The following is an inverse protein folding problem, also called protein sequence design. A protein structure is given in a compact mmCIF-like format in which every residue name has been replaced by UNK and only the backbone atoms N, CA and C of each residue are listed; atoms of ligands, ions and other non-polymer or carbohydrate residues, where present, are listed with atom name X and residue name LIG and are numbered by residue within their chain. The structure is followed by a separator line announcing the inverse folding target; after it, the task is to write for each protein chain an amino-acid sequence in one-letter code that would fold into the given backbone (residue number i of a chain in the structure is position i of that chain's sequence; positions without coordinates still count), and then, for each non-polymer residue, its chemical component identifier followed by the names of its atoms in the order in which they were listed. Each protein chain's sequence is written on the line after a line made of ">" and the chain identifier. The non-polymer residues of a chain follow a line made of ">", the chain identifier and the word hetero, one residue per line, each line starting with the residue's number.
data_IF_753722180838
#
_entry.id   IF_753722180838
#
_cell.length_a   1.000
_cell.length_b   1.000
_cell.length_c   1.000
_cell.angle_alpha   90.00
_cell.angle_beta   90.00
_cell.angle_gamma   90.00
#
_symmetry.space_group_name_H-M   'P 1'
#
loop_
_entity.id
_entity.type
_entity.pdbx_description
1 polymer ?
#
# COMPACT_ATOMS: atom_id res chain seq x y z
N UNK A 1 11.44 9.45 3.99
CA UNK A 1 12.85 9.60 3.41
C UNK A 1 13.71 10.81 3.84
N UNK A 2 12.99 12.06 4.15
CA UNK A 2 12.96 13.59 4.23
C UNK A 2 13.75 12.91 5.93
N UNK A 3 12.73 12.73 6.93
CA UNK A 3 13.20 12.10 8.57
C UNK A 3 14.35 11.25 8.31
N UNK A 4 14.28 10.02 7.74
CA UNK A 4 15.54 9.75 7.70
C UNK A 4 17.07 10.20 7.26
N UNK A 5 16.75 11.18 6.35
CA UNK A 5 17.84 11.99 6.34
C UNK A 5 18.38 12.92 7.34
N UNK A 6 17.43 14.08 7.81
CA UNK A 6 17.20 14.69 8.72
C UNK A 6 17.70 14.06 10.15
N UNK A 7 17.61 12.51 10.54
CA UNK A 7 18.34 11.72 11.65
C UNK A 7 19.28 11.62 11.28
N UNK A 8 20.21 11.36 9.93
CA UNK A 8 21.61 10.64 9.18
C UNK A 8 21.17 9.10 10.03
N UNK A 9 19.71 8.44 8.75
CA UNK A 9 19.85 7.00 9.54
C UNK A 9 21.09 6.25 8.40
N UNK A 10 21.67 4.94 9.48
CA UNK A 10 22.52 4.17 8.57
C UNK A 10 22.01 2.98 8.67
N UNK A 11 22.09 2.11 7.34
CA UNK A 11 22.15 0.75 6.94
C UNK A 11 20.44 0.49 6.78
N UNK A 12 20.40 -0.87 6.98
CA UNK A 12 19.41 -1.34 6.28
C UNK A 12 18.11 -1.50 7.12
N UNK A 13 16.66 -0.87 6.80
CA UNK A 13 15.38 -0.64 7.54
C UNK A 13 14.13 -1.14 6.43
N UNK A 14 13.44 -1.79 7.15
CA UNK A 14 12.26 -2.23 6.51
C UNK A 14 11.02 -1.06 6.50
N UNK A 15 10.61 -0.57 5.65
CA UNK A 15 9.75 0.81 5.57
C UNK A 15 8.21 0.36 4.85
N UNK A 16 7.74 0.02 5.64
CA UNK A 16 5.69 -0.43 5.29
C UNK A 16 4.96 -0.13 6.30
N UNK A 17 3.68 -0.30 6.37
CA UNK A 17 2.87 -0.09 7.26
C UNK A 17 3.11 -1.07 8.00
N UNK A 18 2.56 0.02 9.47
CA UNK A 18 3.15 -0.50 10.93
C UNK A 18 2.23 -1.70 11.12
N UNK A 19 1.03 -2.55 10.48
CA UNK A 19 0.10 -3.69 10.44
C UNK A 19 0.28 -4.06 9.15
N UNK A 20 -1.09 -5.37 9.12
CA UNK A 20 -0.44 -6.16 7.83
C UNK A 20 -2.53 -6.24 7.40
N UNK A 21 -2.38 -6.45 6.34
CA UNK A 21 -3.68 -7.08 5.90
C UNK A 21 -3.52 -8.58 5.02
N UNK A 22 -4.56 -9.11 4.98
CA UNK A 22 -4.19 -10.25 4.05
C UNK A 22 -5.01 -9.78 2.39
N UNK A 23 -4.43 -10.32 1.73
CA UNK A 23 -5.06 -9.62 0.36
C UNK A 23 -6.50 -9.59 -0.09
N UNK A 24 -7.19 -10.26 0.78
CA UNK A 24 -8.29 -10.30 0.45
C UNK A 24 -9.05 -9.21 1.48
N UNK A 25 -8.32 -8.63 2.37
CA UNK A 25 -8.93 -7.72 3.25
C UNK A 25 -8.43 -6.31 2.70
N UNK A 26 -7.82 -6.48 2.16
CA UNK A 26 -7.14 -5.02 0.94
C UNK A 26 -8.07 -5.00 0.49
N UNK A 27 -8.58 -5.63 -0.47
CA UNK A 27 -9.04 -5.72 -1.70
C UNK A 27 -10.73 -5.14 -1.57
N UNK A 28 -11.43 -5.04 -0.26
CA UNK A 28 -12.20 -5.44 0.71
C UNK A 28 -12.57 -3.92 0.69
N UNK A 29 -11.32 -3.78 1.83
CA UNK A 29 -11.28 -2.31 1.97
C UNK A 29 -10.66 -1.24 1.12
N UNK A 30 -10.37 -1.16 -0.04
CA UNK A 30 -10.24 -0.60 -1.68
C UNK A 30 -11.77 -0.06 -1.59
N UNK A 31 -12.74 -1.16 -1.95
CA UNK A 31 -13.60 -1.13 -2.86
C UNK A 31 -14.59 -0.40 -1.54
N UNK A 32 -14.18 -0.59 -0.34
CA UNK A 32 -15.61 0.40 0.55
C UNK A 32 -14.88 2.08 0.05
N UNK A 33 -13.36 1.89 0.82
CA UNK A 33 -12.90 3.67 0.34
C UNK A 33 -13.38 4.25 -0.62
N UNK A 34 -13.52 3.56 -2.03
CA UNK A 34 -13.80 4.17 -3.02
C UNK A 34 -15.22 4.24 -3.53
N UNK A 35 -15.55 3.46 -2.80
CA UNK A 35 -17.30 3.71 -3.38
C UNK A 35 -17.69 2.47 -4.33
N UNK A 36 -17.34 0.95 -3.98
CA UNK A 36 -17.51 -0.11 -5.37
C UNK A 36 -18.33 -0.64 -4.19
N UNK A 37 -18.86 -1.98 -4.72
CA UNK A 37 -19.03 -2.68 -3.78
C UNK A 37 -18.21 -3.85 -3.57
N UNK A 38 -17.97 -3.86 -2.19
CA UNK A 38 -16.90 -4.81 -1.35
C UNK A 38 -17.69 -6.05 -1.78
N UNK A 39 -19.15 -6.70 -1.63
CA UNK A 39 -19.39 -7.78 -2.04
C UNK A 39 -18.82 -8.68 -3.01
N UNK A 40 -18.38 -7.77 -4.39
CA UNK A 40 -17.70 -8.53 -5.04
C UNK A 40 -16.41 -9.06 -4.98
N UNK A 41 -15.58 -8.88 -3.90
CA UNK A 41 -14.55 -9.33 -3.39
C UNK A 41 -14.79 -10.63 -2.75
N UNK A 42 -14.25 -11.75 -3.44
CA UNK A 42 -14.42 -13.04 -3.15
C UNK A 42 -13.04 -13.46 -2.59
N UNK A 43 -13.37 -14.22 -1.33
CA UNK A 43 -12.03 -14.93 -0.71
C UNK A 43 -11.13 -15.99 -1.86
N UNK A 44 -10.43 -16.57 -1.67
CA UNK A 44 -9.53 -17.60 -2.40
C UNK A 44 -8.33 -18.21 -1.91
N UNK A 45 -7.94 -18.98 -2.29
CA UNK A 45 -6.33 -19.38 -1.60
C UNK A 45 -5.80 -19.63 -2.65
N UNK A 46 -4.59 -18.71 -2.25
CA UNK A 46 -3.23 -19.39 -2.85
C UNK A 46 -3.18 -20.62 -3.38
N UNK A 47 -3.24 -21.43 -2.81
CA UNK A 47 -3.12 -23.32 -3.62
C UNK A 47 -3.84 -22.97 -5.15
N UNK A 48 -5.02 -22.87 -4.55
CA UNK A 48 -5.52 -22.96 -5.78
C UNK A 48 -5.35 -21.89 -7.55
N UNK A 49 -4.42 -20.94 -7.06
CA UNK A 49 -4.13 -19.84 -8.50
C UNK A 49 -2.49 -20.59 -8.39
N UNK A 50 -2.66 -21.54 -9.60
CA UNK A 50 -1.77 -21.94 -10.31
C UNK A 50 -0.40 -21.15 -10.56
N UNK A 51 0.23 -20.30 -9.36
CA UNK A 51 0.99 -19.35 -9.94
C UNK A 51 2.26 -20.52 -10.20
N UNK A 52 3.16 -19.87 -11.71
CA UNK A 52 4.49 -20.63 -11.87
C UNK A 52 6.02 -19.78 -10.54
N UNK A 53 5.48 -18.84 -10.09
CA UNK A 53 6.56 -18.26 -8.93
C UNK A 53 6.18 -18.63 -7.58
N UNK A 54 6.95 -19.10 -6.75
CA UNK A 54 6.83 -19.50 -5.42
C UNK A 54 6.67 -18.20 -4.43
N UNK A 55 5.88 -17.92 -3.84
CA UNK A 55 5.60 -16.84 -3.32
C UNK A 55 5.14 -16.94 -1.81
N UNK A 56 5.78 -16.01 -0.96
CA UNK A 56 5.87 -16.81 0.89
C UNK A 56 3.90 -16.21 0.89
N UNK A 57 3.88 -17.07 1.91
CA UNK A 57 2.37 -16.93 2.31
C UNK A 57 2.46 -15.78 3.29
N UNK A 58 3.52 -15.56 4.08
CA UNK A 58 3.26 -14.44 4.86
C UNK A 58 4.47 -13.58 4.37
N UNK A 59 3.96 -11.82 4.23
CA UNK A 59 5.32 -11.64 3.36
C UNK A 59 5.05 -9.74 4.21
N UNK A 60 4.70 -10.62 5.88
CA UNK A 60 4.79 -9.40 6.90
C UNK A 60 6.15 -8.51 6.96
N UNK A 61 6.44 -7.38 7.15
CA UNK A 61 8.05 -6.71 7.56
C UNK A 61 7.46 -6.20 8.89
N UNK A 62 8.60 -6.53 9.64
CA UNK A 62 9.12 -6.02 11.04
C UNK A 62 9.47 -4.63 10.93
N UNK A 63 8.57 -3.42 11.01
CA UNK A 63 9.49 -2.06 10.95
C UNK A 63 9.68 -1.36 12.41
N UNK A 64 9.62 -2.09 13.19
CA UNK A 64 10.09 -1.64 14.76
C UNK A 64 11.25 -0.76 14.97
N UNK A 65 12.56 -1.46 14.15
CA UNK A 65 14.06 -0.52 13.71
C UNK A 65 13.28 0.72 13.10
N UNK A 66 12.76 0.90 12.38
CA UNK A 66 12.06 2.11 11.75
C UNK A 66 11.82 3.05 12.97
N UNK A 67 10.54 2.71 13.45
CA UNK A 67 9.88 3.21 14.54
C UNK A 67 10.77 4.04 15.06
N UNK A 68 11.94 3.21 15.96
CA UNK A 68 12.32 3.09 17.66
C UNK A 68 13.06 4.73 16.49
N UNK A 69 14.17 4.52 15.18
CA UNK A 69 15.40 5.35 15.21
C UNK A 69 13.79 6.64 14.48
N UNK A 70 13.16 6.73 14.28
CA UNK A 70 12.28 8.11 14.17
C UNK A 70 11.43 8.81 15.08
N UNK A 71 11.54 7.83 16.01
CA UNK A 71 10.55 7.95 17.41
C UNK A 71 9.13 8.09 17.23
N UNK A 72 8.49 8.06 16.02
CA UNK A 72 7.38 7.94 15.98
C UNK A 72 6.72 6.53 15.06
N UNK A 73 5.26 6.22 15.04
CA UNK A 73 4.85 5.02 14.20
C UNK A 73 4.99 5.68 13.07
N UNK A 74 5.04 4.23 11.95
CA UNK A 74 4.13 4.17 10.96
C UNK A 74 3.01 4.10 10.63
N UNK A 75 2.67 4.86 9.28
CA UNK A 75 1.15 4.51 8.98
C UNK A 75 0.66 3.13 9.27
N UNK A 76 -0.72 3.42 9.31
CA UNK A 76 -1.16 1.98 9.27
C UNK A 76 -1.59 1.44 7.82
N UNK A 77 -2.63 0.46 7.50
CA UNK A 77 -2.15 0.32 6.17
C UNK A 77 -4.19 1.39 5.77
N UNK A 78 -5.21 1.41 6.56
CA UNK A 78 -6.13 2.38 6.92
C UNK A 78 -5.53 3.66 6.43
N UNK A 79 -4.80 4.14 7.41
CA UNK A 79 -4.53 5.61 7.30
C UNK A 79 -4.04 6.11 5.27
N UNK A 80 -2.85 4.89 4.93
CA UNK A 80 -2.60 5.03 4.07
C UNK A 80 -3.38 4.81 2.41
N UNK A 81 -4.34 4.30 2.91
CA UNK A 81 -5.84 4.03 2.02
C UNK A 81 -6.39 5.18 2.11
N UNK A 82 -6.67 6.10 3.36
CA UNK A 82 -7.50 7.14 3.40
C UNK A 82 -6.82 8.32 2.39
N UNK A 83 -5.43 8.08 2.68
CA UNK A 83 -4.65 8.82 2.29
C UNK A 83 -4.68 9.22 0.33
N UNK A 84 -4.70 7.93 -0.03
CA UNK A 84 -4.54 7.54 -0.99
C UNK A 84 -6.06 7.82 -1.88
N UNK A 85 -7.17 7.36 -1.06
CA UNK A 85 -8.25 8.24 -1.48
C UNK A 85 -8.31 10.11 -1.81
N UNK A 86 -7.81 10.26 -0.78
CA UNK A 86 -7.56 12.06 -0.79
C UNK A 86 -6.62 12.45 -1.80
N UNK A 87 -5.97 11.74 -2.42
CA UNK A 87 -4.88 12.17 -3.53
C UNK A 87 -5.76 11.54 -4.99
N UNK A 88 -6.24 10.52 -4.74
CA UNK A 88 -7.16 10.33 -5.75
C UNK A 88 -8.25 11.83 -6.23
N UNK A 89 -8.93 12.27 -5.46
CA UNK A 89 -10.16 13.06 -5.21
C UNK A 89 -9.62 14.67 -5.63
N UNK A 90 -8.12 14.80 -5.29
CA UNK A 90 -7.32 16.25 -5.97
C UNK A 90 -7.13 15.73 -7.21
N UNK A 91 -6.98 14.53 -7.94
CA UNK A 91 -6.69 14.63 -9.15
C UNK A 91 -5.41 14.01 -9.73
N UNK A 92 -4.55 13.63 -8.35
CA UNK A 92 -3.28 13.66 -8.55
C UNK A 92 -3.05 12.33 -9.02
N UNK A 93 -3.60 10.67 -9.66
CA UNK A 93 -3.72 10.34 -11.09
C UNK A 93 -3.67 11.13 -12.23
N UNK A 94 -3.99 12.01 -12.35
CA UNK A 94 -4.36 12.61 -13.92
C UNK A 94 -3.10 13.70 -14.18
N UNK A 95 -2.23 14.24 -12.63
CA UNK A 95 -1.04 14.57 -12.88
C UNK A 95 0.02 14.24 -13.45
N UNK A 96 0.31 12.91 -12.29
CA UNK A 96 0.98 11.76 -12.43
C UNK A 96 1.20 11.83 -13.75
N UNK A 97 0.53 10.83 -14.77
CA UNK A 97 -0.03 10.60 -15.78
C UNK A 97 0.74 11.60 -17.35
N UNK A 98 0.99 13.14 -16.58
CA UNK A 98 1.35 14.07 -17.51
C UNK A 98 2.96 13.73 -17.56
N UNK A 99 3.34 13.36 -16.68
CA UNK A 99 5.28 12.93 -16.76
C UNK A 99 5.39 11.59 -17.02
N UNK A 100 4.46 10.74 -17.14
CA UNK A 100 4.89 9.32 -17.77
C UNK A 100 4.35 8.86 -19.01
N UNK A 101 3.87 9.91 -20.12
CA UNK A 101 4.34 9.96 -21.00
C UNK A 101 2.66 9.33 -21.91
N UNK A 102 2.29 8.36 -21.03
CA UNK A 102 0.30 7.93 -21.45
C UNK A 102 -0.51 8.71 -21.70
N UNK A 103 -0.97 8.65 -23.07
CA UNK A 103 -2.04 9.21 -23.14
C UNK A 103 -3.30 8.72 -23.00
N UNK A 104 -4.31 9.41 -22.26
CA UNK A 104 -5.62 9.49 -21.54
C UNK A 104 -6.79 8.81 -22.71
N UNK A 105 -7.05 7.29 -23.16
CA UNK A 105 -8.44 6.98 -23.90
C UNK A 105 -9.01 6.81 -22.79
N UNK A 106 -10.32 7.74 -22.47
CA UNK A 106 -11.52 7.24 -22.03
C UNK A 106 -11.97 7.29 -22.42
N UNK A 107 -12.93 5.74 -22.78
CA UNK A 107 -14.37 5.69 -22.80
C UNK A 107 -15.27 5.58 -21.77
#
# INVERSE_FOLDING_TARGET
>A
IEKCIERDLTGIYNCACRDSWTKYAFGRNIAEVFGLNPALVFPASLDDVGLNAKRGKDLRLNVTRLETALGEPLSTMSESLDRLHQDWQKGFPREIKKYTGEQISIG
#
